data_IF_742519357128
#
_entry.id   IF_742519357128
#
_cell.length_a   1.000
_cell.length_b   1.000
_cell.length_c   1.000
_cell.angle_alpha   90.00
_cell.angle_beta   90.00
_cell.angle_gamma   90.00
#
_symmetry.space_group_name_H-M   'P 1'
#
loop_
_entity.id
_entity.type
_entity.pdbx_description
1 polymer ?
#
# COMPACT_ATOMS: atom_id res chain seq x y z
N UNK A 1 26.32 61.33 59.41
CA UNK A 1 25.44 61.54 58.71
C UNK A 1 25.56 60.92 57.28
N UNK A 2 27.00 61.03 56.93
CA UNK A 2 27.51 60.35 56.04
C UNK A 2 27.46 58.82 55.76
N UNK A 3 27.58 58.26 57.14
CA UNK A 3 27.16 56.75 57.26
C UNK A 3 25.76 56.43 56.98
N UNK A 4 24.78 57.00 57.59
CA UNK A 4 23.54 56.38 57.00
C UNK A 4 23.06 56.39 55.88
N UNK A 5 23.33 57.77 54.77
CA UNK A 5 22.92 57.75 53.27
C UNK A 5 23.53 56.69 52.36
N UNK A 6 25.03 56.30 52.73
CA UNK A 6 25.65 54.96 51.81
C UNK A 6 25.23 53.97 52.29
N UNK A 7 24.55 54.00 53.63
CA UNK A 7 23.74 52.38 53.85
C UNK A 7 22.54 52.44 52.79
N UNK A 8 21.77 53.51 52.89
CA UNK A 8 20.27 53.97 52.52
C UNK A 8 20.58 53.22 50.88
N UNK A 9 21.57 54.21 50.70
CA UNK A 9 22.47 53.83 48.72
C UNK A 9 22.04 52.40 48.71
N UNK A 10 23.38 52.02 49.42
CA UNK A 10 23.57 50.40 49.29
C UNK A 10 22.51 49.70 49.19
N UNK A 11 21.25 49.66 50.16
CA UNK A 11 20.00 49.19 50.28
C UNK A 11 19.34 49.44 48.96
N UNK A 12 19.10 50.77 48.49
CA UNK A 12 18.66 50.89 47.16
C UNK A 12 19.31 50.35 46.29
N UNK A 13 20.35 49.90 45.98
CA UNK A 13 21.22 49.47 44.93
C UNK A 13 20.98 47.98 44.74
N UNK A 14 20.43 47.50 46.07
CA UNK A 14 20.74 46.15 46.54
C UNK A 14 18.91 45.83 45.94
N UNK A 15 17.71 46.51 46.57
CA UNK A 15 16.25 46.22 45.61
C UNK A 15 16.22 46.42 44.20
N UNK A 16 17.14 47.32 43.60
CA UNK A 16 17.07 47.23 42.49
C UNK A 16 17.81 46.39 41.74
N UNK A 17 18.72 46.04 42.14
CA UNK A 17 19.11 44.36 41.60
C UNK A 17 18.26 43.05 41.85
N UNK A 18 17.86 43.17 42.68
CA UNK A 18 16.66 42.37 43.43
C UNK A 18 15.30 42.33 42.03
N UNK A 19 14.82 43.47 42.27
CA UNK A 19 14.31 43.78 41.03
C UNK A 19 14.03 43.00 39.97
N UNK A 20 15.37 44.02 38.72
CA UNK A 20 16.33 43.35 37.77
C UNK A 20 16.47 41.97 37.72
N UNK A 21 16.40 40.65 38.87
CA UNK A 21 16.64 39.61 38.63
C UNK A 21 14.91 39.39 38.64
N UNK A 22 14.25 39.74 38.93
CA UNK A 22 12.96 39.30 39.23
C UNK A 22 12.23 39.63 38.01
N UNK A 23 12.39 40.92 37.14
CA UNK A 23 11.67 40.84 35.71
C UNK A 23 12.67 40.14 35.15
N UNK A 24 13.81 39.62 34.65
CA UNK A 24 14.54 38.90 33.95
C UNK A 24 13.72 37.47 33.65
N UNK A 25 13.70 37.07 35.35
CA UNK A 25 13.03 35.83 35.39
C UNK A 25 11.63 36.09 35.12
N UNK A 26 10.45 36.93 35.17
CA UNK A 26 9.78 36.91 34.81
C UNK A 26 9.47 37.14 33.30
N UNK A 27 10.13 37.85 32.79
CA UNK A 27 10.36 37.74 31.30
C UNK A 27 10.91 36.29 30.60
N UNK A 28 11.51 35.43 31.60
CA UNK A 28 11.70 34.34 30.84
C UNK A 28 10.19 33.13 31.30
N UNK A 29 9.90 33.53 31.88
CA UNK A 29 8.40 32.72 32.64
C UNK A 29 7.38 33.06 31.46
N UNK A 30 7.02 34.44 30.88
CA UNK A 30 6.28 35.09 30.13
C UNK A 30 6.71 34.38 28.63
N UNK A 31 7.80 33.93 28.67
CA UNK A 31 8.68 33.57 27.14
C UNK A 31 8.29 32.18 26.81
N UNK A 32 8.33 31.64 28.12
CA UNK A 32 7.70 29.80 28.15
C UNK A 32 6.61 29.44 27.92
N UNK A 33 5.17 30.79 28.36
CA UNK A 33 3.70 30.44 28.11
C UNK A 33 3.58 29.73 26.67
N UNK A 34 4.17 30.72 25.65
CA UNK A 34 3.75 30.16 24.15
C UNK A 34 4.40 28.55 23.54
N UNK A 35 5.31 28.77 24.46
CA UNK A 35 5.84 26.99 23.87
C UNK A 35 4.85 26.27 25.14
N UNK A 36 4.64 26.25 25.84
CA UNK A 36 3.92 25.31 26.71
C UNK A 36 2.33 25.10 26.06
N UNK A 37 2.22 26.28 25.10
CA UNK A 37 0.66 26.59 24.83
C UNK A 37 1.18 25.50 23.66
N UNK A 38 2.36 25.61 22.65
CA UNK A 38 2.33 24.87 21.23
C UNK A 38 2.66 22.48 21.61
N UNK A 39 3.16 22.72 22.79
CA UNK A 39 3.51 21.61 23.41
C UNK A 39 2.45 21.29 24.17
N UNK A 40 0.91 21.53 24.35
CA UNK A 40 -0.03 21.56 25.20
C UNK A 40 -1.01 21.37 23.68
N UNK A 41 -0.84 21.54 22.66
CA UNK A 41 -2.13 21.78 21.04
C UNK A 41 -0.99 20.78 20.81
N UNK A 42 -0.01 20.27 20.74
CA UNK A 42 0.88 19.21 19.75
C UNK A 42 0.62 18.00 20.64
N UNK A 43 0.26 17.73 21.89
CA UNK A 43 -0.30 16.71 22.85
C UNK A 43 -1.52 16.76 22.59
N UNK A 44 -2.20 17.26 22.54
CA UNK A 44 -3.94 17.53 22.17
C UNK A 44 -4.15 16.72 21.23
N UNK A 45 -3.85 17.50 20.20
CA UNK A 45 -3.78 16.46 18.56
C UNK A 45 -3.47 15.38 18.54
N UNK A 46 -2.23 14.62 19.04
CA UNK A 46 -1.59 13.55 19.32
C UNK A 46 -2.43 12.72 19.74
N UNK A 47 -2.97 13.14 21.29
CA UNK A 47 -4.19 12.47 22.13
C UNK A 47 -5.46 12.07 20.49
N UNK A 48 -5.91 13.34 20.25
CA UNK A 48 -7.11 12.86 19.38
C UNK A 48 -6.61 11.96 18.50
N UNK A 49 -5.53 12.03 17.50
CA UNK A 49 -5.00 11.05 16.43
C UNK A 49 -5.23 9.75 17.12
N UNK A 50 -4.25 9.43 18.42
CA UNK A 50 -4.37 8.39 19.36
C UNK A 50 -6.05 6.99 19.07
N UNK A 51 -6.46 8.57 20.06
CA UNK A 51 -8.22 8.00 20.27
C UNK A 51 -8.90 7.68 18.99
N UNK A 52 -8.53 8.42 17.31
CA UNK A 52 -9.43 8.36 16.84
C UNK A 52 -8.79 6.40 15.55
N UNK A 53 -7.28 6.69 16.06
CA UNK A 53 -6.41 5.17 15.70
C UNK A 53 -7.05 4.00 16.47
N UNK A 54 -6.98 4.53 17.82
CA UNK A 54 -7.59 3.28 18.59
C UNK A 54 -9.44 3.23 18.52
N UNK A 55 -10.06 4.01 18.10
CA UNK A 55 -11.60 3.46 17.37
C UNK A 55 -11.88 2.87 16.52
N UNK A 56 -10.49 3.11 15.36
CA UNK A 56 -10.43 2.61 13.70
C UNK A 56 -9.65 0.87 13.95
N UNK A 57 -9.03 0.60 15.15
CA UNK A 57 -8.67 -0.79 15.27
C UNK A 57 -9.65 -1.90 15.89
N UNK A 58 -10.17 -0.71 17.01
CA UNK A 58 -11.42 -1.48 17.71
C UNK A 58 -12.31 -1.81 16.42
N UNK A 59 -12.83 -0.92 15.56
CA UNK A 59 -14.45 -1.52 14.22
C UNK A 59 -13.57 -2.22 13.88
N UNK A 60 -12.07 -2.25 13.19
CA UNK A 60 -11.98 -3.52 12.64
C UNK A 60 -12.07 -4.74 13.17
N UNK A 61 -11.65 -4.67 14.59
CA UNK A 61 -11.46 -5.58 15.37
C UNK A 61 -12.99 -6.56 15.29
N UNK A 62 -13.55 -5.88 15.51
CA UNK A 62 -15.17 -5.92 15.46
C UNK A 62 -15.24 -6.72 14.49
N UNK A 63 -15.17 -5.70 13.44
CA UNK A 63 -16.06 -6.33 12.11
C UNK A 63 -15.26 -7.99 11.98
N UNK A 64 -13.71 -7.81 12.22
CA UNK A 64 -13.43 -9.35 11.91
C UNK A 64 -13.89 -10.78 13.43
N UNK A 65 -14.12 -9.67 14.20
CA UNK A 65 -14.98 -11.01 15.10
C UNK A 65 -15.99 -11.42 14.50
N UNK A 66 -17.16 -10.19 13.90
CA UNK A 66 -18.04 -10.82 13.35
C UNK A 66 -18.30 -11.77 12.04
N UNK A 67 -17.15 -11.36 11.48
CA UNK A 67 -16.62 -12.33 10.06
C UNK A 67 -16.05 -13.86 10.29
N UNK A 68 -15.65 -13.48 12.09
CA UNK A 68 -15.16 -14.92 12.28
C UNK A 68 -16.38 -15.88 12.75
N UNK A 69 -17.62 -14.77 13.65
CA UNK A 69 -18.76 -15.31 13.57
C UNK A 69 -19.61 -15.77 12.60
N UNK A 70 -19.30 -15.91 11.29
CA UNK A 70 -19.97 -15.74 9.87
C UNK A 70 -20.56 -14.98 9.82
N UNK A 71 -20.45 -13.29 9.70
CA UNK A 71 -21.25 -12.49 9.24
C UNK A 71 -20.11 -12.17 7.76
N UNK A 72 -20.76 -12.28 6.65
CA UNK A 72 -20.45 -12.00 5.75
C UNK A 72 -20.63 -10.58 5.04
N UNK A 73 -21.04 -9.80 5.77
CA UNK A 73 -21.08 -8.25 5.02
C UNK A 73 -19.24 -8.01 5.22
N UNK A 74 -19.44 -7.17 3.92
CA UNK A 74 -18.62 -6.43 3.54
C UNK A 74 -18.06 -5.40 4.30
N UNK A 75 -16.33 -5.29 4.58
CA UNK A 75 -16.16 -4.06 5.61
C UNK A 75 -16.75 -2.90 4.73
N UNK A 76 -16.99 -2.02 5.61
CA UNK A 76 -17.34 -0.93 5.48
C UNK A 76 -16.37 0.33 4.61
N UNK A 77 -16.82 1.05 3.81
CA UNK A 77 -15.88 1.59 2.85
C UNK A 77 -15.17 3.08 3.50
N UNK A 78 -15.87 3.45 4.72
CA UNK A 78 -15.10 4.67 5.41
C UNK A 78 -14.07 3.65 6.00
N UNK A 79 -14.12 1.96 6.59
CA UNK A 79 -13.01 1.47 7.00
C UNK A 79 -11.95 1.30 6.35
N UNK A 80 -12.16 1.43 5.10
CA UNK A 80 -11.59 0.69 3.91
C UNK A 80 -11.01 1.54 3.12
N UNK A 81 -11.02 2.77 3.18
CA UNK A 81 -10.62 4.28 3.07
C UNK A 81 -10.04 4.74 4.49
N UNK A 82 -9.76 4.38 5.12
CA UNK A 82 -8.77 4.71 6.83
C UNK A 82 -7.58 4.58 5.74
N UNK A 83 -6.99 6.06 6.21
CA UNK A 83 -5.57 5.88 6.13
C UNK A 83 -4.34 5.20 6.81
N UNK A 84 -4.97 5.34 8.13
CA UNK A 84 -4.02 4.35 8.99
C UNK A 84 -3.99 2.87 8.89
N UNK A 85 -5.18 2.03 8.63
CA UNK A 85 -5.37 0.55 7.82
C UNK A 85 -4.70 0.43 6.15
N UNK A 86 -4.93 1.97 5.86
CA UNK A 86 -3.63 1.81 4.22
C UNK A 86 -2.31 1.75 4.78
N UNK A 87 -1.67 2.61 5.78
CA UNK A 87 -0.67 2.80 6.27
C UNK A 87 -0.11 1.32 7.12
N UNK A 88 -1.26 0.50 7.95
CA UNK A 88 -0.51 -0.66 8.01
C UNK A 88 -0.39 -1.74 7.05
N UNK A 89 -0.99 -1.63 6.13
CA UNK A 89 -0.92 -2.30 5.12
C UNK A 89 0.34 -2.34 4.21
N UNK A 90 0.43 -1.26 4.07
CA UNK A 90 2.11 -0.73 3.35
C UNK A 90 2.89 -1.04 4.37
N UNK A 91 2.84 -1.09 5.62
CA UNK A 91 4.33 -1.71 6.46
C UNK A 91 4.06 -2.80 7.34
N UNK A 92 3.00 -3.65 6.68
CA UNK A 92 3.10 -4.94 7.26
C UNK A 92 4.77 -5.83 6.67
N UNK A 93 5.37 -6.51 7.39
CA UNK A 93 6.27 -7.47 6.91
C UNK A 93 5.50 -8.66 6.06
N UNK A 94 6.00 -9.06 4.94
CA UNK A 94 5.71 -9.91 4.08
C UNK A 94 5.64 -11.33 5.19
N UNK A 95 4.98 -11.34 6.49
CA UNK A 95 4.55 -12.44 7.47
C UNK A 95 3.37 -13.03 7.20
N UNK A 96 3.37 -14.03 6.08
CA UNK A 96 2.72 -15.05 6.41
C UNK A 96 2.84 -15.55 4.95
N UNK A 97 3.43 -16.69 4.75
CA UNK A 97 4.05 -17.60 3.48
C UNK A 97 2.68 -17.33 2.57
N UNK A 98 2.86 -16.39 1.71
CA UNK A 98 1.63 -16.56 0.53
C UNK A 98 1.02 -18.12 -0.33
N UNK A 99 -0.08 -18.21 0.04
CA UNK A 99 0.02 -19.55 -1.11
C UNK A 99 -0.44 -19.21 -2.65
N UNK A 100 -0.13 -17.62 -2.58
CA UNK A 100 -0.28 -16.91 -4.17
C UNK A 100 0.79 -17.20 -4.74
N UNK A 101 0.88 -18.16 -5.65
CA UNK A 101 1.70 -18.33 -7.13
C UNK A 101 2.45 -17.17 -7.33
N UNK A 102 1.36 -15.62 -7.79
CA UNK A 102 2.02 -14.78 -7.90
C UNK A 102 3.22 -14.06 -7.24
N UNK A 103 3.38 -14.24 -6.12
CA UNK A 103 4.37 -13.56 -5.04
C UNK A 103 5.27 -14.93 -5.15
N UNK A 104 5.68 -16.42 -5.19
CA UNK A 104 6.47 -17.13 -5.42
C UNK A 104 7.18 -16.85 -6.62
N UNK A 105 6.18 -16.60 -7.55
CA UNK A 105 6.62 -16.09 -9.00
C UNK A 105 7.75 -15.00 -9.02
N UNK A 106 7.24 -14.15 -8.38
CA UNK A 106 7.60 -12.83 -8.69
C UNK A 106 9.03 -12.95 -7.90
N UNK A 107 9.35 -13.44 -6.39
CA UNK A 107 10.23 -13.84 -5.56
C UNK A 107 11.26 -14.46 -6.75
N UNK A 108 10.81 -15.43 -6.87
CA UNK A 108 11.82 -16.43 -8.39
C UNK A 108 12.54 -14.90 -9.40
N UNK A 109 11.17 -14.55 -9.84
CA UNK A 109 12.02 -13.71 -11.03
C UNK A 109 12.89 -12.49 -10.24
N UNK A 110 12.38 -11.76 -9.34
CA UNK A 110 13.15 -10.43 -8.82
C UNK A 110 14.60 -11.02 -8.44
N UNK A 111 14.77 -12.02 -7.81
CA UNK A 111 16.39 -12.50 -7.39
C UNK A 111 17.29 -12.74 -9.08
N UNK A 112 16.54 -13.14 -9.79
CA UNK A 112 17.22 -13.36 -11.08
C UNK A 112 17.40 -11.38 -11.66
N UNK A 113 16.54 -11.04 -11.24
CA UNK A 113 16.86 -9.38 -12.14
C UNK A 113 17.88 -8.28 -11.97
N UNK A 114 18.62 -7.68 -12.71
CA UNK A 114 19.33 -6.33 -12.72
C UNK A 114 18.95 -5.77 -11.29
N UNK A 115 19.86 -5.23 -10.36
CA UNK A 115 19.14 -4.25 -9.63
C UNK A 115 18.80 -2.19 -10.30
N UNK A 116 19.30 -2.30 -11.45
CA UNK A 116 18.68 -1.05 -11.85
C UNK A 116 17.36 -1.52 -12.37
N UNK A 117 16.85 -2.60 -12.54
CA UNK A 117 15.74 -3.01 -13.40
C UNK A 117 14.66 -3.13 -12.31
N UNK A 118 14.76 -3.62 -11.03
CA UNK A 118 14.18 -3.44 -9.86
C UNK A 118 13.80 -2.73 -9.20
N UNK A 119 14.84 -1.50 -9.33
CA UNK A 119 14.64 0.11 -8.73
C UNK A 119 13.23 0.72 -9.62
N UNK A 120 13.71 0.28 -11.86
CA UNK A 120 12.64 1.10 -12.48
C UNK A 120 10.85 0.26 -11.65
N UNK A 121 10.92 -0.59 -11.63
CA UNK A 121 10.05 -1.95 -11.17
C UNK A 121 9.36 -1.47 -9.62
N UNK A 122 10.25 -1.28 -8.96
CA UNK A 122 9.44 -0.62 -7.64
C UNK A 122 8.83 0.52 -7.92
N UNK A 123 9.70 1.77 -8.43
CA UNK A 123 9.21 3.02 -8.92
C UNK A 123 7.49 2.54 -9.44
N UNK A 124 7.14 1.67 -10.56
CA UNK A 124 5.75 1.41 -10.98
C UNK A 124 5.40 0.67 -9.93
N UNK A 125 5.78 -0.34 -8.86
CA UNK A 125 4.90 -0.89 -8.12
C UNK A 125 4.71 0.14 -7.51
N UNK A 126 4.89 0.98 -6.66
CA UNK A 126 4.40 2.15 -6.30
C UNK A 126 3.63 3.43 -6.95
N UNK A 127 3.36 3.35 -8.48
CA UNK A 127 2.26 4.05 -9.22
C UNK A 127 1.15 3.40 -8.19
N UNK A 128 0.01 4.45 -8.21
CA UNK A 128 -1.57 3.41 -7.85
C UNK A 128 -1.98 3.47 -9.64
N UNK A 129 -2.90 2.59 -9.87
CA UNK A 129 -3.24 2.36 -11.23
C UNK A 129 -4.91 2.64 -11.20
N UNK A 130 -5.50 3.46 -11.89
CA UNK A 130 -6.79 3.81 -12.67
C UNK A 130 -7.71 2.77 -12.49
N UNK A 131 -7.44 1.02 -13.06
CA UNK A 131 -7.90 -0.11 -12.95
C UNK A 131 -8.06 -0.92 -11.69
N UNK A 132 -7.25 -0.24 -10.79
CA UNK A 132 -7.24 -1.40 -9.44
C UNK A 132 -8.46 -1.53 -8.84
N UNK A 133 -8.71 -2.80 -8.77
CA UNK A 133 -9.69 -3.07 -7.48
C UNK A 133 -9.23 -3.26 -6.33
N UNK A 134 -9.64 -3.76 -5.19
CA UNK A 134 -8.84 -3.82 -3.93
C UNK A 134 -7.70 -4.93 -3.60
N UNK A 135 -7.86 -6.28 -4.33
CA UNK A 135 -7.10 -7.09 -4.42
C UNK A 135 -5.79 -6.74 -5.14
N UNK A 136 -5.74 -6.61 -6.44
CA UNK A 136 -4.73 -5.93 -6.86
C UNK A 136 -3.69 -5.14 -6.98
N UNK A 137 -4.45 -3.64 -6.05
CA UNK A 137 -4.06 -3.01 -4.82
C UNK A 137 -2.94 -3.63 -3.82
N UNK A 138 -3.49 -4.29 -2.89
CA UNK A 138 -3.00 -5.39 -1.63
C UNK A 138 -1.93 -5.97 -2.36
N UNK A 139 -1.98 -6.53 -3.58
CA UNK A 139 -0.87 -7.64 -4.05
C UNK A 139 0.35 -6.63 -4.80
N UNK A 140 0.52 -5.74 -5.05
CA UNK A 140 1.15 -4.74 -5.29
C UNK A 140 2.07 -4.29 -4.37
N UNK A 141 1.54 -3.94 -3.07
CA UNK A 141 2.28 -3.60 -2.00
C UNK A 141 3.08 -5.00 -1.88
N UNK A 142 2.61 -5.94 -1.82
CA UNK A 142 3.20 -7.19 -1.27
C UNK A 142 4.16 -7.15 -1.96
N UNK A 143 4.19 -7.11 -3.64
CA UNK A 143 5.16 -7.55 -4.86
C UNK A 143 6.83 -6.30 -4.45
N UNK A 144 5.89 -5.08 -3.98
CA UNK A 144 6.74 -3.96 -3.95
C UNK A 144 7.54 -4.31 -2.95
N UNK A 145 7.01 -5.22 -2.01
CA UNK A 145 7.53 -5.21 -0.31
C UNK A 145 9.15 -5.96 -0.72
N UNK A 146 8.55 -7.43 -1.77
CA UNK A 146 9.10 -8.44 -1.95
C UNK A 146 10.46 -7.79 -2.65
N UNK A 147 10.23 -6.36 -3.59
CA UNK A 147 11.24 -6.11 -4.56
C UNK A 147 11.99 -5.02 -3.32
N UNK A 148 11.45 -4.29 -2.55
CA UNK A 148 12.47 -3.40 -1.55
C UNK A 148 13.65 -4.39 -1.19
N UNK A 149 13.18 -5.39 -0.21
CA UNK A 149 13.22 -6.37 0.65
C UNK A 149 14.89 -7.03 -0.02
N UNK A 150 14.64 -7.07 -2.04
CA UNK A 150 15.44 -7.64 -2.45
C UNK A 150 16.74 -6.36 -2.40
N UNK A 151 16.03 -5.08 -3.09
CA UNK A 151 16.85 -4.19 -3.02
C UNK A 151 18.21 -3.81 -2.24
N UNK A 152 17.30 -3.95 -0.72
CA UNK A 152 17.87 -3.86 0.74
C UNK A 152 19.10 -4.66 0.90
N UNK A 153 18.50 -6.18 0.60
CA UNK A 153 19.67 -7.14 0.70
C UNK A 153 20.77 -7.34 -0.32
N UNK A 154 20.75 -6.60 -1.35
CA UNK A 154 21.81 -5.83 -2.74
C UNK A 154 22.65 -4.70 -1.97
N UNK A 155 22.46 -4.10 -1.09
CA UNK A 155 22.77 -2.75 -0.54
C UNK A 155 22.43 -1.50 -1.09
N UNK A 156 21.39 -1.92 -2.09
CA UNK A 156 20.67 -0.44 -3.18
C UNK A 156 19.65 0.15 -1.77
N UNK A 157 19.86 1.45 -1.80
CA UNK A 157 18.62 2.46 -1.38
C UNK A 157 17.40 2.14 -2.15
N UNK A 158 16.11 1.61 -1.68
CA UNK A 158 15.14 1.62 -2.25
C UNK A 158 13.87 3.16 -2.55
N UNK A 159 13.37 3.28 -3.45
CA UNK A 159 12.93 4.62 -2.99
C UNK A 159 11.94 4.72 -1.90
N UNK A 160 11.12 5.68 -2.02
CA UNK A 160 10.53 6.31 -1.04
C UNK A 160 8.55 5.37 -0.91
N UNK A 161 8.57 4.75 -0.14
CA UNK A 161 7.28 4.17 0.18
C UNK A 161 5.96 5.64 -0.70
N UNK A 162 5.26 5.11 -1.39
CA UNK A 162 4.18 6.41 -1.99
C UNK A 162 3.08 6.67 -0.83
N UNK A 163 2.56 8.02 -0.91
CA UNK A 163 1.99 8.78 0.11
C UNK A 163 0.38 8.60 -0.30
N UNK A 164 0.31 7.75 -0.90
CA UNK A 164 -1.29 7.20 -0.97
C UNK A 164 -1.17 5.78 -2.13
N UNK A 165 -2.40 4.99 -1.98
CA UNK A 165 -2.83 4.03 -2.54
C UNK A 165 -3.76 3.74 -3.73
N UNK A 166 -4.14 5.41 -4.08
CA UNK A 166 -5.26 5.21 -5.14
C UNK A 166 -5.17 5.94 -6.07
N UNK A 167 -5.11 5.73 -7.40
CA UNK A 167 -5.32 6.93 -8.13
C UNK A 167 -6.15 8.25 -8.26
N UNK A 168 -5.62 8.74 -8.66
CA UNK A 168 -6.16 10.57 -8.25
C UNK A 168 -7.05 10.38 -9.51
N UNK A 169 -6.81 10.35 -10.59
CA UNK A 169 -7.09 10.21 -12.17
C UNK A 169 -7.87 8.95 -12.60
N UNK A 170 -9.25 8.36 -12.26
CA UNK A 170 -9.60 7.07 -13.05
C UNK A 170 -11.05 7.42 -14.06
N UNK A 171 -10.09 7.97 -15.05
CA UNK A 171 -10.96 8.52 -15.72
C UNK A 171 -11.15 7.48 -16.88
N UNK A 172 -12.28 7.09 -17.88
CA UNK A 172 -12.43 5.93 -19.20
C UNK A 172 -11.15 6.06 -20.30
N UNK A 173 -10.27 7.37 -20.29
CA UNK A 173 -9.06 7.91 -20.59
C UNK A 173 -7.65 7.18 -19.92
N UNK A 174 -7.61 7.40 -18.97
CA UNK A 174 -6.62 6.93 -17.81
C UNK A 174 -7.07 5.48 -17.68
N UNK A 175 -7.78 4.71 -17.79
CA UNK A 175 -8.22 3.16 -17.65
C UNK A 175 -8.00 2.80 -19.35
N UNK A 176 -8.54 3.67 -20.39
CA UNK A 176 -7.79 3.08 -21.47
C UNK A 176 -5.82 3.18 -21.65
N UNK A 177 -5.65 3.49 -21.32
CA UNK A 177 -4.41 3.98 -21.15
C UNK A 177 -3.32 2.97 -20.53
N UNK A 178 -4.11 2.68 -19.33
CA UNK A 178 -3.47 1.19 -18.20
C UNK A 178 -4.19 0.27 -19.39
N UNK A 179 -5.07 -0.07 -19.86
CA UNK A 179 -5.42 -1.32 -20.82
C UNK A 179 -4.43 -1.33 -21.70
N UNK A 180 -3.65 -0.46 -22.13
CA UNK A 180 -3.19 -0.99 -23.18
C UNK A 180 -1.60 -0.79 -22.57
N UNK A 181 -1.08 -0.39 -21.73
CA UNK A 181 0.45 -0.78 -21.20
C UNK A 181 0.08 -1.98 -21.00
N UNK A 182 -0.67 -2.69 -19.64
CA UNK A 182 -0.52 -4.12 -19.55
C UNK A 182 -1.01 -5.03 -20.97
N UNK A 183 -1.26 -4.81 -21.88
CA UNK A 183 -1.86 -5.33 -23.11
C UNK A 183 -0.08 -5.49 -23.48
N UNK A 184 0.74 -4.67 -23.80
CA UNK A 184 2.30 -4.17 -23.94
C UNK A 184 2.86 -5.55 -23.57
N UNK A 185 2.81 -5.19 -22.25
CA UNK A 185 3.48 -6.50 -21.07
C UNK A 185 3.22 -7.35 -20.79
N UNK A 186 1.64 -7.93 -21.10
CA UNK A 186 1.48 -9.18 -21.83
C UNK A 186 2.55 -9.73 -23.30
N UNK A 187 2.12 -8.72 -24.42
CA UNK A 187 2.50 -8.93 -25.51
C UNK A 187 4.29 -9.50 -25.43
N UNK A 188 4.88 -8.42 -24.45
CA UNK A 188 6.61 -9.00 -24.36
C UNK A 188 7.07 -9.71 -23.84
N UNK A 189 5.21 -11.03 -23.08
CA UNK A 189 6.38 -12.31 -23.02
C UNK A 189 6.39 -12.80 -21.52
N UNK A 190 7.34 -13.30 -21.41
CA UNK A 190 7.64 -13.94 -20.16
C UNK A 190 8.76 -13.05 -19.57
N UNK A 191 8.75 -12.07 -18.68
CA UNK A 191 9.47 -11.72 -17.89
C UNK A 191 9.64 -10.70 -16.97
N UNK A 192 10.46 -10.32 -16.06
CA UNK A 192 10.17 -9.34 -15.11
C UNK A 192 9.29 -8.48 -15.01
N UNK A 193 9.07 -8.06 -15.85
CA UNK A 193 7.72 -6.40 -15.74
C UNK A 193 6.53 -7.58 -15.87
N UNK A 194 6.49 -8.66 -16.24
CA UNK A 194 4.72 -8.98 -16.57
C UNK A 194 4.52 -10.14 -15.16
N UNK A 195 6.21 -10.11 -14.67
CA UNK A 195 5.28 -11.12 -13.03
C UNK A 195 5.26 -9.89 -12.05
N UNK A 196 5.76 -8.63 -11.92
CA UNK A 196 5.89 -7.69 -11.60
C UNK A 196 4.51 -7.02 -11.21
N UNK A 197 3.13 -7.41 -12.75
CA UNK A 197 2.18 -6.50 -12.77
C UNK A 197 1.06 -7.61 -12.12
N UNK A 198 0.61 -6.83 -10.88
CA UNK A 198 -0.67 -7.61 -10.11
C UNK A 198 -2.00 -7.48 -10.88
N UNK A 199 -2.37 -6.53 -11.90
CA UNK A 199 -3.19 -6.72 -12.61
C UNK A 199 -3.27 -7.81 -13.45
N UNK A 200 -2.04 -8.36 -13.99
CA UNK A 200 -2.16 -9.68 -14.71
C UNK A 200 -1.90 -10.81 -13.79
N UNK A 201 -1.75 -11.12 -12.80
CA UNK A 201 -1.89 -11.88 -12.04
C UNK A 201 -2.57 -13.21 -11.98
N UNK A 202 -4.00 -12.57 -12.12
CA UNK A 202 -4.70 -13.53 -12.66
C UNK A 202 -4.95 -14.46 -13.79
N UNK A 203 -4.45 -14.00 -14.96
CA UNK A 203 -4.45 -13.86 -16.39
C UNK A 203 -3.21 -15.24 -16.66
N UNK A 204 -2.19 -15.03 -15.43
CA UNK A 204 -0.92 -15.70 -15.55
C UNK A 204 -1.41 -16.92 -14.67
N UNK A 205 -2.49 -17.01 -13.66
CA UNK A 205 -2.96 -17.98 -12.98
C UNK A 205 -3.94 -19.10 -14.23
N UNK A 206 -3.92 -18.44 -15.01
CA UNK A 206 -5.23 -18.95 -15.77
C UNK A 206 -4.44 -19.65 -16.92
N UNK A 207 -3.31 -19.12 -17.56
CA UNK A 207 -2.20 -19.65 -18.28
C UNK A 207 -1.74 -20.74 -17.83
N UNK A 208 -1.47 -21.23 -16.51
CA UNK A 208 -0.78 -21.77 -15.81
C UNK A 208 -1.65 -23.12 -15.19
N UNK A 209 -2.56 -22.69 -15.23
CA UNK A 209 -4.03 -23.88 -14.96
C UNK A 209 -4.04 -24.66 -15.74
N UNK A 210 -4.46 -23.73 -17.19
CA UNK A 210 -4.55 -24.43 -18.45
C UNK A 210 -2.54 -25.87 -18.87
N UNK A 211 -2.00 -25.25 -18.66
CA UNK A 211 -0.81 -25.78 -18.81
C UNK A 211 -0.50 -27.21 -17.94
N UNK A 212 -1.29 -26.89 -16.69
CA UNK A 212 -1.69 -27.93 -15.96
C UNK A 212 -2.65 -29.00 -16.39
N UNK A 213 -3.49 -28.73 -16.60
CA UNK A 213 -4.50 -29.57 -17.42
C UNK A 213 -4.43 -29.83 -18.73
N UNK A 214 -3.64 -29.37 -19.64
CA UNK A 214 -3.13 -29.64 -20.91
C UNK A 214 -1.61 -30.69 -20.72
N UNK A 215 -1.51 -31.06 -19.67
CA UNK A 215 -0.30 -31.73 -19.35
C UNK A 215 -0.19 -33.34 -20.06
N UNK A 216 -1.74 -33.88 -20.28
CA UNK A 216 -1.64 -34.77 -21.10
C UNK A 216 -1.92 -34.64 -22.77
N UNK A 217 -1.56 -33.82 -22.86
CA UNK A 217 -2.09 -33.69 -24.75
C UNK A 217 -0.87 -33.51 -25.01
N UNK A 218 -0.70 -34.06 -26.69
CA UNK A 218 0.50 -33.68 -27.33
C UNK A 218 0.93 -32.62 -26.93
N UNK A 219 2.50 -32.20 -27.19
CA UNK A 219 3.07 -30.44 -27.58
C UNK A 219 2.07 -29.80 -28.52
N UNK A 220 1.66 -30.22 -29.85
CA UNK A 220 1.44 -29.34 -30.65
C UNK A 220 0.06 -29.25 -30.00
N UNK A 221 -0.76 -29.67 -29.60
CA UNK A 221 -2.34 -29.38 -29.01
C UNK A 221 -2.53 -28.60 -27.80
N UNK A 222 -1.22 -28.96 -27.04
CA UNK A 222 -0.97 -27.69 -25.90
C UNK A 222 -0.25 -26.32 -26.47
N UNK A 223 0.61 -26.34 -27.11
CA UNK A 223 0.74 -25.13 -27.61
C UNK A 223 0.01 -24.37 -28.44
N UNK A 224 -1.02 -25.34 -29.29
CA UNK A 224 -1.77 -24.40 -30.25
C UNK A 224 -3.06 -24.25 -29.31
N UNK A 225 -3.51 -24.47 -27.95
CA UNK A 225 -4.38 -24.12 -27.02
C UNK A 225 -3.71 -22.95 -26.33
N UNK A 226 -3.09 -23.26 -25.85
CA UNK A 226 -1.65 -22.13 -25.53
C UNK A 226 -1.62 -20.35 -26.12
N UNK A 227 -1.62 -20.68 -27.69
CA UNK A 227 -1.58 -19.63 -28.23
C UNK A 227 -2.63 -19.29 -28.15
N UNK A 228 -4.10 -19.94 -28.50
CA UNK A 228 -5.73 -19.40 -28.76
C UNK A 228 -6.16 -18.74 -27.07
N UNK A 229 -5.18 -19.30 -26.33
CA UNK A 229 -5.60 -18.58 -24.53
C UNK A 229 -4.91 -17.11 -24.75
N UNK A 230 -3.72 -17.26 -25.11
CA UNK A 230 -2.73 -15.83 -25.15
C UNK A 230 -3.64 -14.94 -25.74
N UNK A 231 -4.36 -15.29 -27.14
CA UNK A 231 -5.11 -14.12 -27.81
C UNK A 231 -6.32 -13.61 -27.48
N UNK A 232 -6.94 -14.92 -26.28
CA UNK A 232 -8.37 -14.70 -25.49
C UNK A 232 -7.51 -13.57 -24.76
N UNK A 233 -7.27 -13.65 -24.01
CA UNK A 233 -6.57 -12.83 -22.83
C UNK A 233 -6.03 -11.06 -23.24
N UNK A 234 -5.50 -11.45 -24.32
CA UNK A 234 -5.34 -9.97 -25.27
C UNK A 234 -6.60 -9.10 -25.54
N UNK A 235 -7.38 -9.74 -25.97
CA UNK A 235 -9.03 -9.22 -26.12
C UNK A 235 -9.32 -8.90 -25.57
N UNK A 236 -9.23 -9.33 -24.13
CA UNK A 236 -10.40 -8.80 -22.88
C UNK A 236 -9.36 -8.10 -22.24
N UNK A 237 -7.93 -8.16 -22.07
CA UNK A 237 -7.32 -6.40 -21.40
C UNK A 237 -7.61 -5.38 -22.88
N UNK A 238 -7.23 -5.70 -23.56
CA UNK A 238 -8.33 -4.58 -25.00
C UNK A 238 -9.42 -3.79 -24.66
N UNK A 239 -10.30 -4.94 -24.13
CA UNK A 239 -11.66 -4.87 -23.54
C UNK A 239 -11.65 -4.11 -21.58
N UNK A 240 -10.30 -4.00 -21.33
CA UNK A 240 -10.33 -3.37 -20.66
C UNK A 240 -10.51 -4.41 -18.93
N UNK A 241 -11.04 -5.23 -19.26
CA UNK A 241 -10.91 -6.94 -18.42
C UNK A 241 -9.85 -7.33 -17.75
N UNK A 242 -10.10 -7.57 -16.43
CA UNK A 242 -8.87 -8.22 -16.01
C UNK A 242 -9.34 -9.78 -15.39
N UNK A 243 -8.84 -10.97 -16.41
CA UNK A 243 -9.56 -12.04 -16.27
C UNK A 243 -8.73 -12.81 -14.91
N UNK A 244 -9.81 -13.55 -14.07
CA UNK A 244 -8.94 -14.01 -13.18
C UNK A 244 -10.09 -15.28 -13.06
N UNK A 245 -8.76 -16.40 -12.38
CA UNK A 245 -9.09 -17.81 -12.82
C UNK A 245 -10.70 -18.19 -11.76
N UNK A 246 -11.05 -17.67 -10.80
CA UNK A 246 -11.68 -17.67 -9.82
C UNK A 246 -13.34 -17.13 -10.34
N UNK A 247 -13.15 -16.33 -10.79
CA UNK A 247 -14.45 -15.70 -11.72
C UNK A 247 -14.88 -16.54 -13.00
N UNK A 248 -13.82 -16.72 -14.11
CA UNK A 248 -13.60 -17.50 -15.29
C UNK A 248 -14.37 -19.11 -14.67
N UNK A 249 -14.17 -19.52 -13.83
CA UNK A 249 -14.12 -21.48 -13.22
C UNK A 249 -15.51 -20.95 -13.30
N UNK A 250 -16.23 -20.00 -12.18
CA UNK A 250 -17.43 -19.67 -12.07
C UNK A 250 -18.33 -19.59 -12.93
N UNK A 251 -18.04 -18.81 -14.24
CA UNK A 251 -18.57 -18.39 -15.08
C UNK A 251 -19.24 -20.16 -16.19
N UNK A 252 -17.88 -20.80 -16.33
CA UNK A 252 -17.94 -22.16 -17.09
C UNK A 252 -19.05 -23.25 -16.04
N UNK A 253 -18.74 -22.78 -15.05
CA UNK A 253 -19.30 -23.74 -14.20
C UNK A 253 -21.02 -23.47 -13.65
N UNK A 254 -21.69 -21.49 -13.85
CA UNK A 254 -23.16 -21.11 -14.12
C UNK A 254 -23.52 -21.78 -15.37
N UNK A 255 -22.93 -21.55 -16.63
CA UNK A 255 -23.07 -22.17 -18.50
C UNK A 255 -23.47 -23.57 -17.85
N UNK A 256 -22.74 -24.33 -17.07
CA UNK A 256 -23.23 -25.74 -17.31
C UNK A 256 -24.45 -26.08 -16.15
N UNK A 257 -24.93 -25.37 -15.43
CA UNK A 257 -25.93 -25.61 -14.64
C UNK A 257 -27.48 -24.98 -15.72
N UNK A 258 -26.88 -23.91 -16.31
CA UNK A 258 -27.71 -23.70 -16.60
C UNK A 258 -28.18 -24.54 -18.32
N UNK A 259 -27.58 -25.44 -18.87
CA UNK A 259 -27.82 -26.37 -19.07
C UNK A 259 -28.38 -27.49 -18.86
N UNK A 260 -27.95 -27.86 -17.74
CA UNK A 260 -29.03 -29.02 -16.62
C UNK A 260 -30.29 -28.74 -16.30
N UNK A 261 -30.82 -27.28 -16.17
CA UNK A 261 -32.11 -27.15 -16.07
C UNK A 261 -32.96 -26.81 -17.23
N UNK A 262 -32.33 -27.53 -18.56
CA UNK A 262 -33.34 -27.45 -20.03
C UNK A 262 -33.08 -28.66 -20.14
#
# INVERSE_FOLDING_TARGET
MAARSIRLEAKYADMVGRLDTIDAALAGATNAKPMLDEVLQEVSGARASMRDGLSRVAEVAAWAHAAAMGNRAALPTDILDDPLLERFAIDQPADRMPDTRALVDWRRASSAMETPALTEILAAQYAPSPTDDPHSRVLRYQLAAITREELLRRGATPSAAPATTRASDRSATAQRARSAELLRTWRAGEGGALYAEPELSGALDIVAAAKREGASLSEAELFGGLAALHRTIERRLEAGERPALATDQRRLNGAVEIKRDR
#
